data_IF_304961806314
#
_entry.id   IF_304961806314
#
_cell.length_a   1.000
_cell.length_b   1.000
_cell.length_c   1.000
_cell.angle_alpha   90.00
_cell.angle_beta   90.00
_cell.angle_gamma   90.00
#
_symmetry.space_group_name_H-M   'P 1'
#
loop_
_entity.id
_entity.type
_entity.pdbx_description
1 polymer ?
#
# COMPACT_ATOMS: atom_id res chain seq x y z
N UNK A 1 -4.95 3.91 -17.67
CA UNK A 1 -5.56 4.07 -16.11
C UNK A 1 -7.25 3.66 -16.17
N UNK A 2 -7.89 1.99 -15.22
CA UNK A 2 -8.78 1.63 -15.57
C UNK A 2 -9.85 2.74 -15.00
N UNK A 3 -10.76 3.52 -15.61
CA UNK A 3 -11.60 4.71 -15.13
C UNK A 3 -13.07 3.72 -13.98
N UNK A 4 -13.21 2.35 -14.45
CA UNK A 4 -14.31 1.58 -13.41
C UNK A 4 -13.23 1.65 -12.02
N UNK A 5 -12.38 1.47 -11.48
CA UNK A 5 -11.43 1.24 -10.49
C UNK A 5 -11.28 2.67 -9.39
N UNK A 6 -11.65 3.77 -10.54
CA UNK A 6 -11.44 5.35 -9.40
C UNK A 6 -12.89 5.34 -9.04
N UNK A 7 -13.98 5.06 -10.09
CA UNK A 7 -15.45 4.94 -9.11
C UNK A 7 -15.79 4.23 -7.90
N UNK A 8 -15.15 3.24 -7.52
CA UNK A 8 -15.33 2.13 -6.66
C UNK A 8 -14.47 2.54 -5.59
N UNK A 9 -14.41 2.38 -4.00
CA UNK A 9 -13.28 2.55 -3.36
C UNK A 9 -13.87 1.64 -2.15
N UNK A 10 -12.78 0.77 -1.99
CA UNK A 10 -13.20 0.11 -0.48
C UNK A 10 -11.83 0.90 0.75
N UNK A 11 -12.63 0.71 1.92
CA UNK A 11 -11.77 0.61 3.09
C UNK A 11 -11.51 -0.53 3.79
N UNK A 12 -9.93 -0.77 4.44
CA UNK A 12 -9.15 -1.61 4.48
C UNK A 12 -9.83 -1.59 6.39
N UNK A 13 -10.53 -2.99 6.82
CA UNK A 13 -10.62 -2.78 8.70
C UNK A 13 -10.02 -4.64 9.06
N UNK A 14 -9.75 -4.00 9.95
CA UNK A 14 -9.18 -5.57 11.11
C UNK A 14 -10.38 -6.26 11.37
N UNK A 15 -10.34 -7.85 10.71
CA UNK A 15 -11.25 -8.49 10.93
C UNK A 15 -11.33 -9.77 9.83
N UNK A 16 -12.08 -10.70 10.22
CA UNK A 16 -12.12 -11.65 9.09
C UNK A 16 -13.38 -11.23 8.02
N UNK A 17 -13.15 -12.16 6.85
CA UNK A 17 -13.48 -11.44 5.78
C UNK A 17 -14.41 -12.55 5.11
N UNK A 18 -14.87 -12.39 3.67
CA UNK A 18 -15.24 -13.79 2.84
C UNK A 18 -13.81 -14.44 2.27
N UNK A 19 -12.99 -13.20 1.90
CA UNK A 19 -11.33 -13.82 1.14
C UNK A 19 -10.28 -13.29 2.11
N UNK A 20 -9.40 -14.64 1.61
CA UNK A 20 -8.13 -14.25 2.59
C UNK A 20 -7.01 -13.03 2.60
N UNK A 21 -7.69 -11.69 2.61
CA UNK A 21 -7.02 -10.78 2.44
C UNK A 21 -6.68 -10.61 4.06
N UNK A 22 -4.97 -9.69 4.03
CA UNK A 22 -4.23 -10.14 4.98
C UNK A 22 -3.65 -8.73 5.55
N UNK A 23 -3.50 -8.27 6.56
CA UNK A 23 -2.31 -7.56 6.83
C UNK A 23 -0.99 -8.04 7.07
N UNK A 24 -0.08 -7.91 6.99
CA UNK A 24 1.31 -8.05 7.30
C UNK A 24 1.28 -9.86 7.23
N UNK A 25 2.13 -10.53 7.98
CA UNK A 25 2.46 -11.92 7.75
C UNK A 25 3.54 -12.42 7.38
N UNK A 26 3.76 -13.66 7.17
CA UNK A 26 5.32 -14.13 6.62
C UNK A 26 4.64 -15.66 5.20
N UNK A 27 3.51 -15.62 4.93
CA UNK A 27 2.97 -16.02 3.46
C UNK A 27 3.18 -15.94 2.18
N UNK A 28 3.97 -14.80 2.28
CA UNK A 28 4.80 -14.02 1.05
C UNK A 28 6.43 -13.77 1.33
N UNK A 29 7.22 -14.66 0.48
CA UNK A 29 9.10 -14.38 0.50
C UNK A 29 9.23 -13.20 0.36
N UNK A 30 10.15 -12.72 0.96
CA UNK A 30 10.19 -10.89 0.56
C UNK A 30 11.93 -11.08 0.56
N UNK A 31 12.28 -10.06 -0.38
CA UNK A 31 14.20 -9.54 -0.11
C UNK A 31 14.58 -9.14 0.28
N UNK A 32 15.74 -9.20 1.08
CA UNK A 32 16.31 -8.16 1.66
C UNK A 32 16.12 -6.69 1.39
N UNK A 33 15.78 -5.51 2.21
CA UNK A 33 15.79 -4.32 1.47
C UNK A 33 17.48 -3.80 0.96
N UNK A 34 17.49 -3.41 -0.44
CA UNK A 34 19.12 -2.73 -0.90
C UNK A 34 19.28 -1.53 0.28
N UNK A 35 18.71 -1.18 0.69
CA UNK A 35 19.45 0.03 1.93
C UNK A 35 19.94 -0.28 3.18
N UNK A 36 19.28 -1.13 3.90
CA UNK A 36 19.25 -1.38 5.41
C UNK A 36 19.78 -2.97 5.40
N UNK A 37 19.25 -3.73 4.19
CA UNK A 37 20.05 -5.49 4.47
C UNK A 37 18.70 -6.22 5.03
N UNK A 38 17.54 -5.44 6.12
CA UNK A 38 16.60 -6.32 6.72
C UNK A 38 15.56 -6.79 5.57
N UNK A 39 14.74 -7.73 6.09
CA UNK A 39 13.57 -8.30 4.89
C UNK A 39 12.38 -7.30 4.95
N UNK A 40 12.45 -7.20 3.80
CA UNK A 40 10.94 -5.86 3.33
C UNK A 40 9.60 -6.44 3.90
N UNK A 41 8.79 -5.60 4.90
CA UNK A 41 7.74 -5.79 5.37
C UNK A 41 6.41 -5.94 4.24
N UNK A 42 5.86 -7.04 4.40
CA UNK A 42 4.49 -7.20 3.83
C UNK A 42 4.03 -6.78 4.81
N UNK A 43 3.31 -5.58 4.16
CA UNK A 43 1.61 -4.72 4.76
C UNK A 43 0.63 -5.24 4.57
N UNK A 44 -0.03 -5.46 3.14
CA UNK A 44 -1.18 -6.06 3.25
C UNK A 44 -1.13 -6.96 1.90
N UNK A 45 -1.75 -8.38 2.30
CA UNK A 45 -1.56 -9.29 1.09
C UNK A 45 -3.21 -9.20 0.43
N UNK A 46 -4.03 -9.07 -0.50
CA UNK A 46 -4.90 -8.89 -1.58
C UNK A 46 -5.13 -10.29 -2.24
N UNK A 47 -6.38 -11.48 -1.50
CA UNK A 47 -7.01 -12.65 -2.61
C UNK A 47 -7.01 -12.01 -3.63
N UNK A 48 -7.02 -12.20 -4.94
CA UNK A 48 -7.56 -11.69 -6.36
C UNK A 48 -8.16 -12.39 -6.63
N UNK A 49 -8.89 -13.85 -6.18
CA UNK A 49 -10.38 -14.32 -5.79
C UNK A 49 -11.67 -13.47 -5.67
N UNK A 50 -11.02 -12.26 -4.87
CA UNK A 50 -12.09 -11.51 -4.75
C UNK A 50 -12.68 -10.65 -5.88
N UNK A 51 -14.03 -10.50 -6.26
CA UNK A 51 -14.28 -9.93 -7.45
C UNK A 51 -13.93 -8.68 -7.85
N UNK A 52 -13.78 -7.84 -6.38
CA UNK A 52 -13.48 -6.23 -6.70
C UNK A 52 -11.74 -6.09 -7.51
N UNK A 53 -10.87 -7.39 -7.49
CA UNK A 53 -9.83 -7.57 -8.12
C UNK A 53 -9.22 -7.86 -9.53
N UNK A 54 -10.69 -8.36 -10.16
CA UNK A 54 -10.84 -9.43 -11.09
C UNK A 54 -10.13 -8.63 -12.23
N UNK A 55 -10.29 -7.33 -12.65
CA UNK A 55 -9.87 -6.65 -13.79
C UNK A 55 -7.81 -6.35 -13.77
N UNK A 56 -7.84 -7.03 -12.56
CA UNK A 56 -6.04 -6.81 -12.08
C UNK A 56 -5.59 -8.01 -12.21
N UNK A 57 -6.27 -9.11 -11.25
CA UNK A 57 -5.36 -10.70 -11.02
C UNK A 57 -5.06 -11.68 -11.71
N UNK A 58 -4.67 -10.97 -12.91
CA UNK A 58 -4.30 -11.74 -14.48
C UNK A 58 -3.37 -12.90 -13.99
N UNK A 59 -3.26 -14.14 -13.59
CA UNK A 59 -1.95 -15.08 -13.28
C UNK A 59 -1.42 -15.18 -12.31
N UNK A 60 -2.17 -14.38 -11.09
CA UNK A 60 -1.61 -14.26 -9.69
C UNK A 60 -2.98 -14.43 -8.79
N UNK A 61 -3.09 -15.37 -7.99
CA UNK A 61 -4.11 -15.87 -6.69
C UNK A 61 -3.87 -14.89 -5.62
N UNK A 62 -2.74 -14.11 -5.69
CA UNK A 62 -2.55 -12.74 -4.39
C UNK A 62 -1.32 -11.95 -4.98
N UNK A 63 -1.57 -10.75 -4.27
CA UNK A 63 -1.08 -9.91 -4.75
C UNK A 63 -0.70 -8.58 -3.47
N UNK A 64 0.63 -8.82 -2.82
CA UNK A 64 1.14 -8.32 -1.83
C UNK A 64 1.32 -6.92 -1.95
N UNK A 65 1.43 -5.85 -1.23
CA UNK A 65 2.05 -4.53 -1.11
C UNK A 65 3.00 -4.93 0.38
N UNK A 66 4.22 -4.28 -0.25
CA UNK A 66 5.26 -4.15 0.71
C UNK A 66 6.21 -3.13 0.83
N UNK A 67 6.80 -2.79 1.47
CA UNK A 67 7.84 -1.76 1.82
C UNK A 67 8.76 -1.63 2.77
N UNK A 68 9.86 -1.29 3.14
CA UNK A 68 10.83 -1.32 4.34
C UNK A 68 10.32 -0.05 4.98
N UNK A 69 9.89 -0.53 5.89
CA UNK A 69 9.90 0.46 7.14
C UNK A 69 10.93 0.85 8.36
N UNK A 70 11.83 0.23 8.04
CA UNK A 70 13.21 0.34 8.98
C UNK A 70 14.11 1.27 8.54
N UNK A 71 14.23 2.07 7.52
CA UNK A 71 15.54 2.54 6.89
C UNK A 71 14.88 3.85 6.04
N UNK A 72 15.73 4.60 5.84
CA UNK A 72 15.23 6.05 4.61
C UNK A 72 14.43 5.40 3.11
N UNK A 73 14.81 4.23 2.88
CA UNK A 73 13.82 3.43 1.98
C UNK A 73 12.53 3.39 1.92
N UNK A 74 11.96 3.70 2.90
CA UNK A 74 10.33 4.04 3.33
C UNK A 74 9.99 5.37 2.71
N UNK A 75 10.94 6.47 2.60
CA UNK A 75 10.93 7.55 2.23
C UNK A 75 10.89 7.46 0.70
N UNK A 76 11.34 6.77 -0.05
CA UNK A 76 11.67 6.96 -1.95
C UNK A 76 10.43 5.61 -2.74
N UNK A 77 11.07 6.41 -3.90
CA UNK A 77 10.30 5.35 -4.75
C UNK A 77 10.50 3.98 -4.66
N UNK A 78 9.89 2.95 -4.69
CA UNK A 78 10.39 1.42 -4.64
C UNK A 78 9.62 0.50 -5.77
N UNK A 79 10.29 0.11 -5.95
CA UNK A 79 9.93 -1.34 -7.43
C UNK A 79 9.98 -2.32 -7.06
N UNK A 80 9.07 -3.79 -7.47
CA UNK A 80 9.39 -4.49 -7.42
C UNK A 80 8.61 -5.88 -8.12
N UNK A 81 8.75 -6.88 -7.92
CA UNK A 81 7.75 -7.36 -9.21
C UNK A 81 7.31 -8.65 -8.23
N UNK A 82 6.10 -9.26 -8.66
CA UNK A 82 5.37 -10.34 -8.10
C UNK A 82 5.32 -11.25 -8.59
N UNK A 83 5.38 -12.58 -8.35
CA UNK A 83 4.89 -13.62 -8.53
C UNK A 83 4.36 -14.64 -7.71
N UNK A 84 3.96 -15.68 -8.07
CA UNK A 84 3.14 -16.44 -6.51
C UNK A 84 3.85 -16.43 -5.50
N UNK A 85 3.58 -15.90 -4.40
CA UNK A 85 3.35 -16.33 -2.80
C UNK A 85 5.29 -15.07 -2.54
N UNK A 86 5.73 -14.57 -3.60
CA UNK A 86 7.37 -14.15 -3.62
C UNK A 86 7.48 -12.45 -3.94
N UNK A 87 7.81 -12.09 -3.25
CA UNK A 87 8.33 -10.54 -3.81
C UNK A 87 9.65 -10.75 -5.13
N UNK A 88 9.91 -10.21 -5.95
CA UNK A 88 11.44 -10.33 -6.87
C UNK A 88 11.85 -8.25 -7.00
N UNK A 89 13.49 -8.74 -6.99
CA UNK A 89 13.58 -7.64 -8.14
C UNK A 89 13.59 -6.24 -7.59
N UNK A 90 13.21 -6.13 -6.30
CA UNK A 90 13.20 -5.09 -5.56
C UNK A 90 14.31 -3.97 -5.88
N UNK A 91 14.18 -2.72 -6.52
CA UNK A 91 14.60 -1.19 -6.44
C UNK A 91 14.43 -0.40 -5.72
N UNK A 92 15.11 0.30 -5.53
CA UNK A 92 14.72 1.45 -4.92
C UNK A 92 16.29 2.38 -4.79
N UNK A 93 15.20 3.60 -4.90
CA UNK A 93 16.26 4.78 -5.75
C UNK A 93 16.70 5.69 -3.81
N UNK A 94 17.33 5.64 -3.28
CA UNK A 94 17.81 6.11 -1.66
C UNK A 94 19.11 6.47 -2.01
N UNK A 95 19.29 8.33 -1.90
CA UNK A 95 20.28 8.59 -2.25
C UNK A 95 21.01 9.06 -0.75
N UNK A 96 19.99 9.22 0.82
CA UNK A 96 20.69 9.78 1.43
C UNK A 96 20.52 8.40 2.49
N UNK A 97 21.17 7.50 3.14
CA UNK A 97 20.68 6.07 3.61
C UNK A 97 20.62 6.49 5.54
N UNK A 98 19.63 6.25 5.97
CA UNK A 98 19.20 6.46 7.36
C UNK A 98 18.41 4.66 7.98
N UNK A 99 18.52 4.59 9.12
CA UNK A 99 18.35 3.28 9.44
C UNK A 99 17.79 3.70 11.09
N UNK A 100 16.65 3.22 10.88
CA UNK A 100 16.03 3.06 12.37
C UNK A 100 16.43 2.64 13.35
N UNK A 101 16.82 3.02 14.51
CA UNK A 101 17.73 2.64 15.84
C UNK A 101 16.81 0.97 15.93
N UNK A 102 17.04 -0.04 16.38
CA UNK A 102 17.33 -0.81 16.55
C UNK A 102 16.03 -1.53 17.38
N UNK A 103 15.39 -0.52 19.02
CA UNK A 103 14.96 -0.52 19.59
C UNK A 103 13.44 0.27 18.81
N UNK A 104 13.43 0.66 17.93
CA UNK A 104 12.37 1.61 17.08
C UNK A 104 12.21 0.57 15.74
N UNK A 105 12.53 -0.23 15.45
CA UNK A 105 12.15 -0.82 14.26
C UNK A 105 10.95 -1.78 14.29
N UNK A 106 10.46 -1.56 13.62
CA UNK A 106 8.82 -1.88 13.13
C UNK A 106 9.31 -3.71 12.99
N UNK A 107 8.19 -4.63 13.34
CA UNK A 107 8.75 -6.20 13.65
C UNK A 107 8.80 -6.60 11.71
N UNK A 108 9.92 -7.85 11.59
CA UNK A 108 9.81 -8.22 10.35
C UNK A 108 9.65 -9.87 10.27
N UNK A 109 8.89 -10.42 9.88
CA UNK A 109 7.67 -10.16 9.45
C UNK A 109 6.54 -9.44 10.63
N UNK A 110 5.35 -8.32 9.64
CA UNK A 110 4.68 -8.17 11.09
C UNK A 110 3.75 -8.25 11.10
N UNK A 111 3.05 -8.64 12.43
CA UNK A 111 1.65 -9.52 12.72
C UNK A 111 1.03 -9.72 11.77
N UNK A 112 0.73 -10.84 11.28
CA UNK A 112 -0.50 -11.67 10.55
C UNK A 112 -1.85 -11.37 10.88
N UNK A 113 -2.90 -10.66 10.32
CA UNK A 113 -4.09 -9.93 10.97
C UNK A 113 -4.85 -10.26 9.67
N UNK A 114 -6.20 -10.85 9.39
CA UNK A 114 -7.05 -10.78 8.92
C UNK A 114 -7.95 -9.68 8.33
N UNK A 115 -7.87 -9.18 7.20
CA UNK A 115 -8.39 -8.17 7.05
C UNK A 115 -9.79 -8.04 6.36
N UNK A 116 -11.09 -7.04 5.99
CA UNK A 116 -11.61 -7.18 4.98
C UNK A 116 -12.30 -5.44 4.48
N UNK A 117 -12.67 -5.89 3.55
CA UNK A 117 -12.83 -4.54 2.27
C UNK A 117 -14.35 -4.17 2.62
N UNK A 118 -14.33 -2.89 2.84
CA UNK A 118 -16.05 -2.23 2.91
C UNK A 118 -15.68 -1.05 1.83
N UNK A 119 -17.28 -0.94 1.24
CA UNK A 119 -17.01 0.00 0.17
C UNK A 119 -17.06 1.62 1.28
N UNK A 120 -15.74 2.16 0.33
CA UNK A 120 -15.79 3.90 0.84
C UNK A 120 -17.17 4.40 0.01
N UNK A 121 -17.36 5.19 1.03
CA UNK A 121 -18.52 6.16 0.39
C UNK A 121 -18.45 7.15 -0.62
N UNK A 122 -19.76 7.40 -1.34
CA UNK A 122 -19.41 8.36 -2.33
C UNK A 122 -18.67 9.53 -2.01
N UNK A 123 -19.29 10.04 -1.03
CA UNK A 123 -18.72 10.75 -0.41
C UNK A 123 -17.42 11.31 -0.31
N UNK A 124 -16.82 9.88 0.29
CA UNK A 124 -15.33 9.83 0.50
C UNK A 124 -14.68 9.84 -0.78
N UNK A 125 -14.55 9.24 -1.72
CA UNK A 125 -14.63 8.70 -3.36
C UNK A 125 -14.24 10.04 -4.24
N UNK A 126 -15.07 11.47 -4.00
CA UNK A 126 -15.22 12.74 -4.17
C UNK A 126 -14.41 13.50 -3.69
N UNK A 127 -14.42 13.29 -2.16
CA UNK A 127 -13.31 13.51 -1.28
C UNK A 127 -11.97 13.53 -1.76
N UNK A 128 -11.30 12.99 -2.27
CA UNK A 128 -10.33 12.74 -2.51
C UNK A 128 -10.11 13.33 -3.82
N UNK A 129 -10.73 13.93 -4.29
CA UNK A 129 -10.13 14.21 -6.00
C UNK A 129 -11.12 15.66 -6.36
N UNK A 130 -11.42 16.35 -5.27
CA UNK A 130 -11.78 17.62 -5.28
C UNK A 130 -11.31 18.67 -5.25
N UNK A 131 -9.96 19.51 -3.60
CA UNK A 131 -9.23 20.12 -3.64
C UNK A 131 -8.94 19.73 -2.10
N UNK A 132 -7.77 20.67 -1.76
CA UNK A 132 -6.53 20.55 -1.17
C UNK A 132 -7.36 19.91 0.46
N UNK A 133 -8.22 21.11 1.07
CA UNK A 133 -8.93 21.01 2.01
C UNK A 133 -9.69 19.31 1.92
N UNK A 134 -10.17 18.96 1.22
CA UNK A 134 -11.11 17.82 0.91
C UNK A 134 -10.29 16.44 1.02
N UNK A 135 -9.24 16.98 0.58
CA UNK A 135 -7.77 15.67 1.04
C UNK A 135 -7.66 15.40 1.82
N UNK A 136 -7.29 16.65 2.99
CA UNK A 136 -7.19 16.72 4.17
C UNK A 136 -8.20 15.78 5.24
N UNK A 137 -9.23 15.96 4.73
CA UNK A 137 -10.35 15.43 5.62
C UNK A 137 -10.48 13.29 4.90
N UNK A 138 -9.87 13.45 4.15
CA UNK A 138 -9.70 11.96 3.98
C UNK A 138 -8.37 11.70 3.94
N UNK A 139 -6.95 12.18 4.62
CA UNK A 139 -5.83 11.83 5.24
C UNK A 139 -6.07 11.40 6.58
N UNK A 140 -6.87 12.26 7.37
CA UNK A 140 -7.79 12.35 8.85
C UNK A 140 -8.45 11.16 9.08
N UNK A 141 -8.94 10.47 7.88
CA UNK A 141 -9.80 9.27 7.94
C UNK A 141 -8.80 8.06 7.93
N UNK A 142 -7.75 8.19 7.09
CA UNK A 142 -6.72 6.97 6.69
C UNK A 142 -5.87 7.07 7.87
N UNK A 143 -5.93 5.98 8.79
CA UNK A 143 -5.03 6.42 10.35
C UNK A 143 -5.95 6.13 11.11
N UNK A 144 -7.37 7.02 11.06
CA UNK A 144 -8.48 7.33 11.89
C UNK A 144 -9.32 6.27 11.90
N UNK A 145 -9.66 5.88 11.23
CA UNK A 145 -10.99 5.17 10.74
C UNK A 145 -10.68 3.46 9.75
N UNK A 146 -9.41 3.69 9.61
CA UNK A 146 -8.98 2.37 8.31
C UNK A 146 -7.76 2.73 7.85
N UNK A 147 -6.95 1.55 7.75
CA UNK A 147 -5.54 1.92 7.99
C UNK A 147 -5.26 2.04 6.38
N UNK A 148 -6.05 1.42 5.17
CA UNK A 148 -5.76 1.80 3.82
C UNK A 148 -7.04 1.84 3.02
N UNK A 149 -7.24 2.43 2.06
CA UNK A 149 -8.12 2.26 1.29
C UNK A 149 -7.64 1.87 -0.12
N UNK A 150 -8.61 1.22 -0.92
CA UNK A 150 -8.43 0.41 -1.89
C UNK A 150 -8.67 0.98 -3.17
N UNK A 151 -8.57 1.27 -4.46
CA UNK A 151 -9.06 2.24 -5.55
C UNK A 151 -9.88 3.07 -5.21
N UNK A 152 -10.70 3.83 -5.51
CA UNK A 152 -11.77 4.82 -5.66
C UNK A 152 -10.70 6.55 -5.64
N UNK A 153 -9.54 6.50 -6.17
CA UNK A 153 -8.46 7.09 -6.60
C UNK A 153 -7.41 7.84 -5.40
N UNK A 154 -6.11 8.03 -6.26
CA UNK A 154 -4.90 7.86 -5.08
C UNK A 154 -5.25 9.29 -4.41
N UNK A 155 -4.66 8.86 -3.10
CA UNK A 155 -4.14 10.48 -2.45
C UNK A 155 -3.52 10.81 -3.20
N UNK A 156 -3.24 12.28 -3.50
CA UNK A 156 -2.13 12.88 -3.94
C UNK A 156 -1.83 14.32 -3.09
N UNK A 157 -0.36 14.59 -2.96
CA UNK A 157 0.29 15.63 -2.64
C UNK A 157 -0.38 16.65 -4.41
N UNK A 158 -1.43 17.61 -3.65
CA UNK A 158 -1.84 18.75 -4.93
C UNK A 158 -0.80 19.03 -5.82
N UNK A 159 -1.51 18.52 -7.24
CA UNK A 159 -1.08 18.93 -7.98
C UNK A 159 -2.36 17.97 -9.27
N UNK A 160 -1.59 18.29 -10.42
CA UNK A 160 -2.04 17.67 -11.78
C UNK A 160 -1.99 15.87 -11.33
N UNK A 161 -2.54 14.79 -11.50
CA UNK A 161 -2.05 13.37 -11.44
C UNK A 161 -1.14 13.12 -12.61
N UNK A 162 -0.08 13.42 -12.01
CA UNK A 162 1.04 12.29 -13.31
C UNK A 162 1.04 11.31 -13.42
N UNK A 163 0.76 11.00 -14.76
CA UNK A 163 0.68 9.61 -15.19
C UNK A 163 2.02 8.88 -14.76
N UNK A 164 1.82 7.57 -13.94
CA UNK A 164 2.77 6.80 -13.03
C UNK A 164 2.74 5.25 -13.84
N UNK A 165 4.17 5.30 -15.33
CA UNK A 165 4.56 4.65 -15.79
C UNK A 165 5.72 3.42 -15.22
N UNK A 166 4.95 2.06 -15.53
CA UNK A 166 5.63 0.79 -15.34
C UNK A 166 6.99 1.17 -15.91
N UNK A 167 8.32 0.86 -15.36
CA UNK A 167 9.80 0.75 -15.39
C UNK A 167 9.92 -0.50 -16.31
N UNK A 168 9.26 -1.95 -16.16
CA UNK A 168 9.79 -2.29 -17.07
C UNK A 168 9.15 -2.50 -18.73
N UNK A 169 8.08 -1.44 -18.81
CA UNK A 169 7.03 -1.60 -20.31
C UNK A 169 6.77 -0.22 -20.48
N UNK A 170 7.05 1.11 -19.90
CA UNK A 170 6.40 2.37 -19.90
C UNK A 170 5.07 2.20 -20.21
N UNK A 171 4.37 1.78 -19.62
CA UNK A 171 2.42 1.72 -20.08
C UNK A 171 1.98 2.01 -18.76
N UNK A 172 1.35 3.08 -18.24
CA UNK A 172 0.30 3.67 -17.34
C UNK A 172 0.00 2.14 -16.36
N UNK A 173 0.55 2.73 -15.26
CA UNK A 173 0.37 1.78 -14.09
C UNK A 173 -1.07 2.04 -13.13
N UNK A 174 -2.00 1.45 -12.84
CA UNK A 174 -3.04 1.50 -12.16
C UNK A 174 -2.92 1.55 -11.06
N UNK A 175 -3.58 2.71 -10.39
CA UNK A 175 -3.57 2.59 -8.82
C UNK A 175 -4.21 1.55 -7.98
N UNK A 176 -3.79 1.10 -7.20
CA UNK A 176 -4.55 0.01 -6.11
C UNK A 176 -4.80 0.37 -4.71
N UNK A 177 -3.94 1.00 -4.01
CA UNK A 177 -4.19 1.36 -3.00
C UNK A 177 -3.36 2.42 -2.06
N UNK A 178 -3.89 3.18 -0.87
CA UNK A 178 -3.53 4.17 -0.12
C UNK A 178 -3.10 3.25 0.96
N UNK A 179 -2.39 3.64 1.73
CA UNK A 179 -1.87 2.83 3.31
C UNK A 179 -1.27 4.03 3.90
N UNK A 180 -2.03 4.26 4.82
CA UNK A 180 -1.33 4.43 6.38
C UNK A 180 -1.13 4.46 7.10
N UNK A 181 -0.34 5.01 8.01
CA UNK A 181 0.29 4.60 9.72
C UNK A 181 -1.37 4.63 10.66
N UNK A 182 -0.99 3.86 11.98
CA UNK A 182 -2.81 4.03 12.70
C UNK A 182 -2.55 5.18 13.35
N UNK A 183 -3.64 6.08 13.68
CA UNK A 183 -3.63 7.57 14.70
C UNK A 183 -2.60 6.99 16.07
N UNK A 184 -2.04 7.68 16.43
CA UNK A 184 -1.63 8.10 17.93
C UNK A 184 -2.96 8.07 19.19
N UNK A 185 -3.86 7.96 18.63
CA UNK A 185 -5.50 7.92 19.66
C UNK A 185 -6.28 6.72 19.08
N UNK A 186 -5.78 5.47 18.61
CA UNK A 186 -6.42 4.54 18.52
C UNK A 186 -5.47 3.49 17.22
N UNK A 187 -5.59 1.98 17.66
CA UNK A 187 -5.04 1.00 17.37
C UNK A 187 -6.32 0.55 16.00
N UNK A 188 -5.88 0.94 14.81
CA UNK A 188 -6.25 0.38 13.52
C UNK A 188 -6.17 -1.32 13.33
N UNK A 189 -4.51 -1.34 14.13
CA UNK A 189 -4.29 -3.16 14.10
C UNK A 189 -4.14 -3.53 15.53
N UNK A 190 -4.80 -3.80 15.97
CA UNK A 190 -5.55 -4.66 17.48
C UNK A 190 -3.43 -5.08 18.29
N UNK A 191 -2.83 -6.19 17.17
CA UNK A 191 -1.79 -6.28 17.93
C UNK A 191 -0.65 -5.43 17.96
N UNK A 192 -0.60 -4.23 17.40
CA UNK A 192 1.10 -3.43 17.28
C UNK A 192 -0.09 -1.69 16.86
N UNK A 193 1.01 -0.87 17.70
CA UNK A 193 1.08 0.05 17.18
C UNK A 193 1.65 0.74 15.60
N UNK A 194 0.95 0.62 14.45
CA UNK A 194 2.05 0.48 12.86
C UNK A 194 2.02 2.01 12.74
N UNK A 195 3.08 2.19 13.38
CA UNK A 195 3.57 3.24 13.26
C UNK A 195 5.02 4.00 12.49
N UNK A 196 5.33 4.52 11.58
CA UNK A 196 6.62 4.26 10.02
C UNK A 196 7.02 6.12 10.38
N UNK A 197 6.10 6.90 10.57
CA UNK A 197 6.91 8.66 10.48
C UNK A 197 5.95 9.31 9.67
N UNK A 198 4.70 9.92 9.83
CA UNK A 198 3.27 10.42 9.16
C UNK A 198 3.58 10.55 7.83
N UNK A 199 3.37 9.11 7.40
CA UNK A 199 3.17 9.16 5.06
C UNK A 199 2.04 8.16 5.10
N UNK A 200 1.92 8.73 3.99
CA UNK A 200 1.08 7.28 3.13
C UNK A 200 1.61 7.07 2.18
N UNK A 201 1.86 5.40 1.80
CA UNK A 201 2.30 5.12 0.96
C UNK A 201 1.01 4.72 -0.23
N UNK A 202 1.40 5.08 -1.18
CA UNK A 202 0.52 4.88 -2.35
C UNK A 202 0.91 3.51 -3.63
N UNK A 203 0.05 2.65 -3.53
CA UNK A 203 0.74 1.70 -4.43
C UNK A 203 -0.15 1.75 -6.34
N UNK A 204 1.27 1.15 -7.13
CA UNK A 204 0.65 1.44 -8.37
C UNK A 204 1.15 0.18 -9.19
N UNK A 205 0.56 -0.65 -9.54
CA UNK A 205 0.47 -2.12 -10.61
C UNK A 205 0.42 -1.99 -11.53
N UNK A 206 1.14 -2.89 -12.39
CA UNK A 206 1.29 -3.19 -13.43
C UNK A 206 1.17 -4.81 -13.82
N UNK A 207 -0.17 -4.89 -14.30
CA UNK A 207 -0.49 -6.21 -14.37
C UNK A 207 -0.23 -7.24 -15.52
N UNK A 208 0.60 -5.75 -16.27
CA UNK A 208 1.08 -6.94 -17.31
C UNK A 208 2.94 -7.49 -17.07
N UNK A 209 3.48 -6.89 -16.38
CA UNK A 209 4.76 -7.11 -16.37
C UNK A 209 4.74 -7.49 -14.47
N UNK A 210 3.81 -7.51 -13.90
CA UNK A 210 3.50 -7.96 -12.46
C UNK A 210 4.36 -7.40 -11.49
N UNK A 211 4.26 -5.63 -11.97
CA UNK A 211 5.41 -4.79 -11.63
C UNK A 211 4.41 -4.08 -10.47
N UNK A 212 4.90 -4.11 -9.25
CA UNK A 212 4.71 -2.80 -7.94
C UNK A 212 5.81 -1.37 -8.01
N UNK A 213 4.97 -0.93 -8.13
CA UNK A 213 5.39 0.80 -7.65
C UNK A 213 4.97 1.20 -6.02
N UNK A 214 5.96 1.35 -5.27
CA UNK A 214 5.14 2.19 -3.66
C UNK A 214 5.98 3.88 -4.06
N UNK A 215 5.23 4.34 -3.37
CA UNK A 215 5.19 6.01 -3.92
C UNK A 215 4.62 6.53 -2.97
N UNK A 216 5.79 7.33 -1.67
CA UNK A 216 5.60 7.99 -0.17
C UNK A 216 5.09 9.14 -0.62
N UNK A 217 3.89 9.55 0.37
CA UNK A 217 3.74 10.91 0.20
C UNK A 217 4.04 11.44 2.07
N UNK A 218 4.98 12.46 2.22
CA UNK A 218 4.70 12.86 3.35
C UNK A 218 3.79 14.02 3.54
N UNK A 219 2.65 13.88 4.89
CA UNK A 219 1.98 14.27 5.28
C UNK A 219 2.20 16.10 5.63
#
# INVERSE_FOLDING_TARGET
MNKKLQNKGYKVIEGEGKYANLFGGNSIETLPCPTCGLPVQVLLVFDLEDPIFKDIGQGLSRLPLASCLNCSGCWDTQYYEVAENRILNLQQFDEEKWFMEEEDRLPSPLPEIPIHLLPLAKKEILSAKSSEERVYEVFDQLGANYIARVFGGRLNDFGEMEKISCISCTKDMDYIASLGEDSTEGKLISVLPFLFGEMVFNFFYCYKCKVVRVEPIHS
#
